data_IF_043371503625
#
_entry.id   IF_043371503625
#
_cell.length_a   1.000
_cell.length_b   1.000
_cell.length_c   1.000
_cell.angle_alpha   90.00
_cell.angle_beta   90.00
_cell.angle_gamma   90.00
#
_symmetry.space_group_name_H-M   'P 1'
#
loop_
_entity.id
_entity.type
_entity.pdbx_description
1 polymer ?
#
# COMPACT_ATOMS: atom_id res chain seq x y z
N UNK A 1 -8.48 6.24 -16.83
CA UNK A 1 -8.59 6.13 -15.78
C UNK A 1 -7.37 6.60 -14.98
N UNK A 2 -7.23 7.50 -14.03
CA UNK A 2 -5.56 7.47 -13.30
C UNK A 2 -5.82 7.32 -12.19
N UNK A 3 -3.83 6.57 -11.51
CA UNK A 3 -3.98 5.86 -10.59
C UNK A 3 -3.08 6.67 -9.52
N UNK A 4 -2.71 6.64 -8.61
CA UNK A 4 -1.85 7.15 -7.91
C UNK A 4 -1.55 6.35 -6.37
N UNK A 5 -0.47 5.82 -6.26
CA UNK A 5 -0.25 5.31 -4.68
C UNK A 5 1.15 5.68 -3.96
N UNK A 6 1.03 6.04 -2.70
CA UNK A 6 1.64 6.09 -1.93
C UNK A 6 1.92 7.75 -1.67
N UNK A 7 1.08 8.47 -2.43
CA UNK A 7 0.41 10.05 -2.31
C UNK A 7 -0.95 10.18 -2.37
N UNK A 8 -1.07 11.03 -1.35
CA UNK A 8 -1.13 11.84 -0.89
C UNK A 8 -0.68 10.91 0.63
N UNK A 9 -0.20 11.28 1.57
CA UNK A 9 0.16 10.61 3.37
C UNK A 9 0.29 11.48 4.46
N UNK A 10 -0.52 12.97 3.99
CA UNK A 10 -0.98 13.43 5.25
C UNK A 10 -1.78 14.78 4.72
N UNK A 11 -2.98 15.30 5.49
CA UNK A 11 -4.39 15.72 5.55
C UNK A 11 -3.94 16.95 4.26
N UNK A 12 -2.15 17.50 4.39
CA UNK A 12 -2.11 18.86 4.36
C UNK A 12 -1.73 18.51 2.54
N UNK A 13 -1.09 17.23 2.46
CA UNK A 13 -0.90 16.95 0.65
C UNK A 13 -2.33 16.58 0.05
N UNK A 14 -3.43 16.06 0.94
CA UNK A 14 -4.71 15.77 0.39
C UNK A 14 -5.25 17.04 -0.28
N UNK A 15 -5.28 17.85 1.21
CA UNK A 15 -5.95 19.55 0.54
C UNK A 15 -5.26 20.39 -0.58
N UNK A 16 -3.85 20.09 -0.86
CA UNK A 16 -3.36 20.55 -1.98
C UNK A 16 -3.23 19.75 -3.13
N UNK A 17 -3.68 18.48 -3.10
CA UNK A 17 -4.09 18.04 -4.25
C UNK A 17 -5.43 18.12 -4.38
N UNK A 18 -6.70 18.10 -3.54
CA UNK A 18 -7.58 18.78 -4.29
C UNK A 18 -7.70 19.52 -4.74
N UNK A 19 -6.79 21.34 -4.34
CA UNK A 19 -6.89 22.38 -4.84
C UNK A 19 -6.49 22.17 -6.68
N UNK A 20 -5.14 21.53 -6.51
CA UNK A 20 -4.54 21.16 -7.97
C UNK A 20 -5.36 20.47 -8.88
N UNK A 21 -6.06 19.16 -8.38
CA UNK A 21 -7.61 18.63 -9.42
C UNK A 21 -8.43 19.83 -10.00
N UNK A 22 -9.09 20.76 -8.65
CA UNK A 22 -10.14 21.47 -8.87
C UNK A 22 -9.33 22.73 -10.46
N UNK A 23 -8.34 23.38 -9.65
CA UNK A 23 -7.88 23.56 -10.94
C UNK A 23 -7.52 23.47 -12.13
N UNK A 24 -8.13 22.05 -12.55
CA UNK A 24 -8.45 21.30 -14.18
C UNK A 24 -9.60 20.38 -14.05
N UNK A 25 -10.47 20.84 -13.58
CA UNK A 25 -11.78 21.01 -13.67
C UNK A 25 -11.94 19.56 -13.32
N UNK A 26 -11.45 18.81 -12.39
CA UNK A 26 -11.09 17.50 -12.21
C UNK A 26 -11.51 17.52 -10.09
N UNK A 27 -11.77 15.91 -9.75
CA UNK A 27 -11.85 15.83 -8.50
C UNK A 27 -11.39 14.15 -8.35
N UNK A 28 -11.41 13.73 -7.09
CA UNK A 28 -11.11 12.21 -7.53
C UNK A 28 -12.50 11.58 -6.67
N UNK A 29 -12.60 10.60 -7.42
CA UNK A 29 -13.86 9.73 -7.61
C UNK A 29 -13.39 8.69 -6.32
N UNK A 30 -12.39 7.82 -5.66
CA UNK A 30 -12.74 6.95 -5.27
C UNK A 30 -11.01 6.79 -3.98
N UNK A 31 -11.47 7.05 -3.03
CA UNK A 31 -10.11 6.67 -2.29
C UNK A 31 -10.19 5.15 -1.38
N UNK A 32 -9.64 4.05 -2.51
CA UNK A 32 -9.80 2.96 -1.76
C UNK A 32 -8.49 2.89 -0.81
N UNK A 33 -8.69 2.53 0.48
CA UNK A 33 -8.08 2.23 1.74
C UNK A 33 -7.78 0.17 1.52
N UNK A 34 -6.68 0.15 1.70
CA UNK A 34 -6.08 -1.66 1.79
C UNK A 34 -6.51 -1.45 3.30
N UNK A 35 -7.20 -2.52 4.22
CA UNK A 35 -7.42 -2.97 5.76
C UNK A 35 -6.53 -3.58 5.77
N UNK A 36 -5.83 -3.50 6.66
CA UNK A 36 -4.24 -4.71 7.01
C UNK A 36 -4.25 -4.56 8.42
N UNK A 37 -4.89 -5.93 9.11
CA UNK A 37 -4.27 -5.46 10.24
C UNK A 37 -2.53 -5.35 10.85
N UNK A 38 -2.36 -4.85 11.79
CA UNK A 38 -0.94 -3.99 11.99
C UNK A 38 0.10 -5.33 12.16
N UNK A 39 -0.39 -6.41 12.85
CA UNK A 39 0.34 -7.94 12.78
C UNK A 39 0.69 -8.26 11.70
N UNK A 40 0.18 -8.13 10.82
CA UNK A 40 0.16 -8.75 9.30
C UNK A 40 1.00 -7.71 8.36
N UNK A 41 0.83 -6.90 9.00
CA UNK A 41 1.69 -5.58 8.14
C UNK A 41 3.10 -5.71 8.42
N UNK A 42 3.33 -6.11 9.95
CA UNK A 42 4.92 -6.09 10.34
C UNK A 42 5.26 -7.77 9.81
N UNK A 43 4.50 -8.53 9.86
CA UNK A 43 4.96 -9.76 9.26
C UNK A 43 5.27 -10.05 7.53
N UNK A 44 4.37 -8.80 6.92
CA UNK A 44 4.66 -9.15 5.48
C UNK A 44 6.11 -8.04 5.01
N UNK A 45 6.08 -7.07 5.57
CA UNK A 45 7.30 -6.01 5.67
C UNK A 45 8.63 -6.70 6.30
N UNK A 46 8.67 -7.27 7.31
CA UNK A 46 9.80 -8.11 7.80
C UNK A 46 10.02 -8.93 6.87
N UNK A 47 9.55 -9.82 6.52
CA UNK A 47 9.44 -11.37 6.01
C UNK A 47 9.90 -10.71 4.29
N UNK A 48 10.08 -9.82 4.10
CA UNK A 48 10.38 -9.44 3.17
C UNK A 48 12.20 -9.13 2.28
N UNK A 49 12.54 -9.53 1.45
CA UNK A 49 13.93 -9.59 1.00
C UNK A 49 13.80 -9.24 -0.56
N UNK A 50 15.04 -8.68 -1.15
CA UNK A 50 15.06 -8.15 -2.55
C UNK A 50 16.56 -8.69 -2.95
N UNK A 51 16.61 -8.59 -4.18
CA UNK A 51 17.87 -9.16 -4.30
C UNK A 51 18.79 -7.67 -4.80
N UNK A 52 20.29 -7.85 -4.22
CA UNK A 52 20.92 -7.31 -4.59
C UNK A 52 21.80 -7.07 -6.03
N UNK A 53 21.44 -7.88 -6.91
CA UNK A 53 21.79 -8.15 -8.12
C UNK A 53 20.86 -7.33 -9.24
N UNK A 54 19.28 -8.03 -9.33
CA UNK A 54 18.64 -7.41 -9.99
C UNK A 54 17.52 -6.92 -9.59
N UNK A 55 17.54 -6.78 -8.22
CA UNK A 55 15.75 -5.83 -7.68
C UNK A 55 14.76 -6.59 -7.33
N UNK A 56 15.00 -8.15 -7.84
CA UNK A 56 13.95 -8.89 -7.42
C UNK A 56 13.43 -9.01 -6.05
N UNK A 57 12.14 -8.86 -5.99
CA UNK A 57 11.09 -9.23 -4.55
C UNK A 57 10.72 -10.47 -4.30
N UNK A 58 11.16 -11.18 -2.75
CA UNK A 58 10.96 -12.08 -2.39
C UNK A 58 10.31 -12.07 -1.10
N UNK A 59 9.78 -12.93 -0.29
CA UNK A 59 9.34 -13.27 1.21
C UNK A 59 9.35 -14.55 1.70
N UNK A 60 10.09 -14.17 2.48
CA UNK A 60 10.93 -15.96 3.52
C UNK A 60 9.54 -16.60 3.72
N UNK A 61 7.87 -16.45 3.57
CA UNK A 61 6.82 -17.17 3.61
C UNK A 61 6.03 -17.26 2.28
N UNK A 62 5.64 -16.29 1.67
CA UNK A 62 4.71 -15.93 1.02
C UNK A 62 5.05 -16.32 -0.37
N UNK A 63 6.47 -15.60 -0.69
CA UNK A 63 7.29 -15.93 -2.41
C UNK A 63 8.73 -16.19 -1.76
N UNK A 64 9.16 -17.60 -1.00
CA UNK A 64 10.36 -17.69 -0.92
C UNK A 64 11.20 -18.36 -1.97
N UNK A 65 12.46 -17.95 -2.17
CA UNK A 65 13.14 -18.52 -3.31
C UNK A 65 13.74 -20.08 -3.23
N UNK A 66 13.73 -20.91 -4.08
CA UNK A 66 14.33 -21.97 -4.27
C UNK A 66 15.32 -22.45 -3.49
N UNK A 67 16.33 -21.66 -2.97
CA UNK A 67 17.25 -21.46 -2.34
C UNK A 67 17.38 -20.89 -1.55
N UNK A 68 17.80 -21.13 -0.01
CA UNK A 68 17.24 -19.34 0.80
C UNK A 68 18.26 -18.80 0.42
N UNK A 69 17.81 -17.50 0.32
CA UNK A 69 18.94 -16.42 0.67
C UNK A 69 19.62 -16.45 -0.87
N UNK A 70 19.28 -16.95 -1.64
CA UNK A 70 19.11 -17.14 -2.94
C UNK A 70 18.59 -16.76 -4.47
N UNK A 71 18.92 -15.22 -5.03
CA UNK A 71 17.76 -15.38 -6.16
C UNK A 71 17.45 -15.86 -7.38
N UNK A 72 16.39 -16.60 -7.36
CA UNK A 72 15.54 -17.61 -8.12
C UNK A 72 15.76 -17.08 -10.12
N UNK A 73 16.46 -15.72 -9.90
CA UNK A 73 16.49 -15.07 -11.49
C UNK A 73 18.01 -14.88 -11.98
N UNK A 74 18.93 -14.20 -10.60
CA UNK A 74 20.30 -14.04 -11.56
C UNK A 74 21.17 -14.62 -10.43
N UNK A 75 20.86 -15.12 -9.29
CA UNK A 75 21.49 -15.67 -8.23
C UNK A 75 22.67 -14.90 -7.22
N UNK A 76 21.69 -13.99 -7.86
CA UNK A 76 22.53 -12.92 -6.60
C UNK A 76 21.88 -12.98 -5.10
N UNK A 77 22.55 -12.11 -3.73
CA UNK A 77 22.28 -12.64 -2.96
C UNK A 77 20.92 -11.70 -2.55
N UNK A 78 20.13 -12.45 -1.52
CA UNK A 78 18.93 -11.92 -1.07
C UNK A 78 19.42 -11.12 -0.08
N UNK A 79 18.71 -9.74 0.62
CA UNK A 79 18.68 -9.04 1.76
C UNK A 79 17.37 -8.88 2.18
N UNK A 80 17.86 -8.57 3.38
CA UNK A 80 16.60 -7.31 4.09
C UNK A 80 16.86 -5.80 4.28
N UNK A 81 16.10 -5.19 3.14
CA UNK A 81 16.17 -3.60 3.77
C UNK A 81 16.18 -2.97 4.75
N UNK A 82 17.03 -2.23 4.93
CA UNK A 82 17.18 -1.63 6.97
C UNK A 82 15.66 -1.03 7.46
N UNK A 83 14.58 -0.34 6.17
CA UNK A 83 13.81 -0.24 7.11
C UNK A 83 12.56 -1.04 6.67
N UNK A 84 12.68 -2.48 6.38
CA UNK A 84 12.38 -3.74 6.59
C UNK A 84 12.65 -4.28 7.88
N UNK A 85 13.81 -3.83 8.63
CA UNK A 85 13.65 -4.42 10.13
C UNK A 85 12.39 -4.60 10.95
N UNK A 86 12.28 -5.19 11.82
CA UNK A 86 11.19 -4.58 12.97
C UNK A 86 11.47 -3.79 13.61
N UNK A 87 12.00 -3.09 14.27
CA UNK A 87 11.86 -1.42 14.90
C UNK A 87 11.85 -0.61 13.73
N UNK A 88 12.25 -0.65 12.60
CA UNK A 88 12.35 0.32 11.75
C UNK A 88 10.61 0.40 11.40
N UNK A 89 10.19 -1.08 10.68
CA UNK A 89 8.63 -0.98 10.64
C UNK A 89 7.49 -0.20 11.41
N UNK A 90 7.83 -0.83 12.91
CA UNK A 90 7.72 -0.40 13.96
C UNK A 90 7.12 1.16 14.02
N UNK A 91 7.81 2.03 13.96
CA UNK A 91 8.53 3.15 13.92
C UNK A 91 7.13 3.41 12.44
N UNK A 92 7.53 3.00 11.29
CA UNK A 92 6.33 3.35 10.30
C UNK A 92 5.12 3.62 10.21
N UNK A 93 4.87 2.26 11.39
CA UNK A 93 3.59 2.43 11.15
C UNK A 93 3.11 3.19 12.39
N UNK A 94 4.09 3.39 13.70
CA UNK A 94 3.41 5.01 14.25
C UNK A 94 3.51 6.13 13.51
N UNK A 95 4.15 6.30 12.71
CA UNK A 95 4.28 7.32 11.93
C UNK A 95 2.88 7.58 11.19
N UNK A 96 2.39 6.89 10.10
CA UNK A 96 1.56 5.86 9.92
C UNK A 96 0.33 6.22 10.77
N UNK A 97 0.00 5.87 11.61
CA UNK A 97 -1.09 6.31 12.49
C UNK A 97 -1.29 7.55 13.34
N UNK A 98 -0.20 8.31 13.06
CA UNK A 98 0.12 10.00 13.57
C UNK A 98 -0.63 10.76 12.49
N UNK A 99 0.23 10.40 11.26
CA UNK A 99 0.25 11.44 9.97
C UNK A 99 -0.85 11.25 9.04
N UNK A 100 -0.89 9.78 9.22
CA UNK A 100 -1.93 9.06 7.86
C UNK A 100 -3.27 8.93 7.73
N UNK A 101 -2.81 8.01 9.09
CA UNK A 101 -4.77 7.90 9.76
C UNK A 101 -5.79 9.16 9.61
N UNK A 102 -5.22 10.18 10.32
CA UNK A 102 -6.04 11.80 9.69
C UNK A 102 -6.81 11.77 8.67
N UNK A 103 -5.70 11.39 7.25
CA UNK A 103 -6.34 11.17 5.85
C UNK A 103 -7.47 10.55 5.57
N UNK A 104 -7.78 9.40 5.90
CA UNK A 104 -8.80 8.08 6.11
C UNK A 104 -10.12 9.34 6.52
N UNK A 105 -9.58 10.13 7.86
CA UNK A 105 -11.23 10.75 8.01
C UNK A 105 -11.40 11.62 6.72
N UNK A 106 -10.28 12.56 6.84
CA UNK A 106 -10.51 13.73 5.53
C UNK A 106 -11.13 13.16 4.43
N UNK A 107 -11.00 11.77 3.47
CA UNK A 107 -11.67 11.62 3.07
C UNK A 107 -13.05 10.64 3.13
N UNK A 108 -13.23 10.21 4.23
CA UNK A 108 -14.42 9.82 4.76
C UNK A 108 -15.48 11.16 4.69
N UNK A 109 -15.32 12.09 5.01
CA UNK A 109 -15.93 13.32 5.61
C UNK A 109 -16.31 13.76 4.43
N UNK A 110 -15.80 13.87 3.06
CA UNK A 110 -15.84 13.89 1.74
C UNK A 110 -16.71 12.69 0.74
N UNK A 111 -17.21 11.72 1.17
CA UNK A 111 -17.64 10.64 0.89
C UNK A 111 -16.87 9.52 -0.21
N UNK A 112 -15.87 9.99 -0.37
CA UNK A 112 -14.61 9.67 -1.21
C UNK A 112 -14.31 8.36 -1.02
N UNK A 113 -14.14 8.05 0.80
CA UNK A 113 -13.49 6.25 1.17
C UNK A 113 -14.26 5.43 1.07
N UNK A 114 -13.36 4.50 0.50
CA UNK A 114 -14.20 3.16 0.42
C UNK A 114 -13.23 2.05 0.95
N UNK A 115 -13.38 1.36 1.98
CA UNK A 115 -12.36 0.38 2.16
C UNK A 115 -12.10 -1.00 1.87
N UNK A 116 -11.42 -1.34 1.95
CA UNK A 116 -10.97 -3.12 1.21
C UNK A 116 -10.04 -4.03 2.22
N UNK A 117 -10.64 -5.11 2.94
CA UNK A 117 -9.75 -5.68 3.78
C UNK A 117 -8.68 -6.26 2.44
N UNK A 118 -7.50 -5.93 2.85
CA UNK A 118 -6.78 -6.67 2.16
C UNK A 118 -5.58 -7.50 2.78
N UNK A 119 -6.64 -8.65 3.43
CA UNK A 119 -6.26 -10.31 3.39
C UNK A 119 -6.43 -10.96 2.91
N UNK A 120 -6.07 -12.07 2.58
CA UNK A 120 -6.71 -13.47 1.91
C UNK A 120 -5.89 -13.57 0.84
N UNK A 121 -6.80 -14.40 -0.32
CA UNK A 121 -5.94 -13.80 -1.26
C UNK A 121 -6.41 -13.18 -2.61
N UNK A 122 -5.31 -12.98 -3.24
CA UNK A 122 -5.34 -11.62 -4.43
C UNK A 122 -6.57 -11.51 -5.01
N UNK A 123 -7.13 -13.06 -5.47
CA UNK A 123 -7.87 -12.59 -6.57
C UNK A 123 -9.71 -11.85 -6.15
N UNK A 124 -9.68 -12.73 -4.52
CA UNK A 124 -10.64 -11.95 -3.86
C UNK A 124 -10.64 -10.23 -3.60
N UNK A 125 -9.15 -9.96 -3.10
CA UNK A 125 -9.04 -8.34 -2.60
C UNK A 125 -9.13 -7.86 -4.31
N UNK A 126 -8.70 -8.32 -5.66
CA UNK A 126 -8.75 -7.44 -6.74
C UNK A 126 -10.79 -7.32 -7.14
N UNK A 127 -11.58 -8.45 -6.66
CA UNK A 127 -12.77 -8.64 -7.08
C UNK A 127 -13.32 -7.20 -6.08
N UNK A 128 -13.13 -7.03 -5.33
CA UNK A 128 -13.67 -6.11 -4.34
C UNK A 128 -13.22 -4.52 -4.70
N UNK A 129 -11.92 -4.49 -4.95
CA UNK A 129 -11.31 -3.72 -5.40
C UNK A 129 -12.37 -3.03 -6.93
N UNK A 130 -12.51 -3.79 -7.57
CA UNK A 130 -13.17 -4.00 -8.84
C UNK A 130 -14.48 -2.75 -9.11
N UNK A 131 -15.43 -4.39 -7.66
CA UNK A 131 -16.59 -3.35 -7.16
C UNK A 131 -16.93 -2.18 -6.83
N UNK A 132 -15.79 -1.67 -5.91
CA UNK A 132 -15.90 -0.83 -4.87
C UNK A 132 -15.53 0.35 -6.36
N UNK A 133 -14.74 0.26 -7.14
CA UNK A 133 -14.70 1.40 -8.31
C UNK A 133 -15.53 1.53 -9.08
N UNK A 134 -16.26 0.52 -9.63
CA UNK A 134 -17.11 0.54 -10.36
C UNK A 134 -18.91 1.23 -9.80
N UNK A 135 -18.87 0.84 -8.85
CA UNK A 135 -20.18 1.33 -8.45
C UNK A 135 -20.03 2.79 -8.71
N UNK A 136 -18.97 3.33 -8.47
CA UNK A 136 -19.11 4.58 -8.86
C UNK A 136 -19.16 5.12 -10.46
N UNK A 137 -18.63 4.54 -10.63
CA UNK A 137 -18.46 4.64 -12.34
C UNK A 137 -19.84 4.70 -12.75
N UNK A 138 -20.78 4.01 -12.01
CA UNK A 138 -22.28 3.29 -12.64
C UNK A 138 -23.31 4.69 -12.16
N UNK A 139 -23.12 5.79 -11.30
CA UNK A 139 -23.35 6.57 -10.95
C UNK A 139 -23.20 7.93 -11.37
#
# INVERSE_FOLDING_TARGET
MLFRSGFPRTVAQAEALDRLLRSQGAEIDRVVFFDVARAELLRRLTGRRICRGCGASYHVVFVPPRTPDVCDRCGGELYQREDDSEAAVMKRLDVYASQTAPLLDYYRGQGALAEVRAEGAVADITAAIRKTVSDKVMR
#
